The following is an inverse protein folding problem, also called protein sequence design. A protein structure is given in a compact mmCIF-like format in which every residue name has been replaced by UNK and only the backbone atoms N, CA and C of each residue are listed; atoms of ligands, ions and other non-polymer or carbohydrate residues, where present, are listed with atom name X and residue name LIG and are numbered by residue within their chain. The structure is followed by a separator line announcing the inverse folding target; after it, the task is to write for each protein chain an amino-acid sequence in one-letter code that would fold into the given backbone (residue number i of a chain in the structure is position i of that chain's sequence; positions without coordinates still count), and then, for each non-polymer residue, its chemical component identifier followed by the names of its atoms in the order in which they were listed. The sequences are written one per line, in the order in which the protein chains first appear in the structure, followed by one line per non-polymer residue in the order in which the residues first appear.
data_IF_489960541396
#
_entry.id   IF_489960541396
#
_cell.length_a   1.000
_cell.length_b   1.000
_cell.length_c   1.000
_cell.angle_alpha   90.00
_cell.angle_beta   90.00
_cell.angle_gamma   90.00
#
_symmetry.space_group_name_H-M   'P 1'
#
loop_
_entity.id
_entity.type
_entity.pdbx_description
1 polymer ?
#
# COMPACT_ATOMS: atom_id res chain seq x y z
N UNK A 1 -12.89 -5.22 0.47
CA UNK A 1 -12.02 -6.11 1.02
C UNK A 1 -12.99 -6.71 2.67
N UNK A 2 -13.44 -8.61 2.47
CA UNK A 2 -13.68 -8.36 3.90
C UNK A 2 -12.85 -9.26 4.65
N UNK A 3 -12.56 -8.65 6.21
CA UNK A 3 -11.74 -9.41 6.67
C UNK A 3 -13.06 -10.65 7.53
N UNK A 4 -12.28 -11.78 7.47
CA UNK A 4 -12.64 -12.66 7.89
C UNK A 4 -12.08 -13.45 9.36
N UNK A 5 -10.63 -13.16 9.55
CA UNK A 5 -10.59 -13.21 10.82
C UNK A 5 -9.19 -12.83 11.26
N UNK A 6 -8.67 -12.00 12.51
CA UNK A 6 -7.99 -11.05 12.80
C UNK A 6 -6.99 -12.28 14.30
N UNK A 7 -6.01 -12.32 14.47
CA UNK A 7 -5.11 -12.70 15.17
C UNK A 7 -4.01 -12.06 15.75
N UNK A 8 -4.01 -10.87 15.57
CA UNK A 8 -2.72 -10.00 15.64
C UNK A 8 -2.77 -9.26 17.24
N UNK A 9 -1.83 -8.98 17.33
CA UNK A 9 -1.42 -8.10 18.93
C UNK A 9 -0.89 -6.60 18.22
N UNK A 10 -1.48 -5.48 18.72
CA UNK A 10 -0.93 -3.86 18.32
C UNK A 10 0.24 -4.17 18.46
N UNK A 11 1.01 -3.70 17.54
CA UNK A 11 3.00 -3.29 17.50
C UNK A 11 3.58 -4.71 17.96
N UNK A 12 2.98 -5.69 17.90
CA UNK A 12 3.57 -7.32 17.75
C UNK A 12 3.29 -8.04 16.85
N UNK A 13 3.51 -9.59 16.47
CA UNK A 13 3.46 -9.92 15.21
C UNK A 13 1.77 -10.26 15.03
N UNK A 14 1.93 -11.50 14.35
CA UNK A 14 0.36 -11.80 14.20
C UNK A 14 -0.28 -11.92 12.24
N UNK A 15 -1.32 -12.18 12.22
CA UNK A 15 -2.07 -12.57 11.35
C UNK A 15 -3.64 -11.97 10.85
N UNK A 16 -3.86 -11.80 9.55
CA UNK A 16 -5.04 -11.97 9.19
C UNK A 16 -5.69 -12.38 8.29
N UNK A 17 -6.88 -13.09 7.84
CA UNK A 17 -7.25 -13.96 6.96
C UNK A 17 -8.17 -12.64 6.22
N UNK A 18 -8.30 -12.86 4.47
CA UNK A 18 -8.91 -11.18 4.24
C UNK A 18 -9.46 -12.40 2.78
N UNK A 19 -10.50 -11.91 1.92
CA UNK A 19 -11.47 -11.82 0.82
C UNK A 19 -11.55 -10.59 -0.14
N UNK A 20 -10.38 -10.35 -1.16
CA UNK A 20 -10.39 -9.49 -1.92
C UNK A 20 -11.85 -9.52 -2.82
N UNK A 21 -12.96 -8.85 -2.79
CA UNK A 21 -14.52 -9.00 -3.17
C UNK A 21 -14.08 -8.09 -4.61
N UNK A 22 -13.47 -6.66 -5.07
CA UNK A 22 -13.64 -6.24 -5.79
C UNK A 22 -11.67 -5.51 -5.92
N UNK A 23 -11.78 -4.92 -7.27
CA UNK A 23 -10.22 -4.67 -7.82
C UNK A 23 -9.01 -3.57 -7.12
N UNK A 24 -10.29 -2.94 -6.48
CA UNK A 24 -9.96 -1.50 -5.34
C UNK A 24 -9.26 -2.58 -4.25
N UNK A 25 -9.77 -3.73 -4.07
CA UNK A 25 -9.05 -4.24 -2.78
C UNK A 25 -7.99 -5.05 -2.99
N UNK A 26 -7.40 -5.75 -3.92
CA UNK A 26 -6.36 -6.06 -4.95
C UNK A 26 -4.89 -4.63 -4.93
N UNK A 27 -5.78 -3.77 -5.05
CA UNK A 27 -4.60 -2.53 -4.46
C UNK A 27 -4.88 -1.99 -3.34
N UNK A 28 -5.87 -2.29 -2.21
CA UNK A 28 -5.84 -2.05 -1.06
C UNK A 28 -4.71 -3.32 -0.49
N UNK A 29 -4.72 -4.65 -0.88
CA UNK A 29 -3.99 -5.52 -0.43
C UNK A 29 -2.79 -5.44 -1.17
N UNK A 30 -2.34 -4.74 -1.96
CA UNK A 30 -0.68 -4.40 -2.34
C UNK A 30 -0.32 -3.25 -1.48
N UNK A 31 -0.97 -2.73 -0.96
CA UNK A 31 -0.74 -1.27 -0.03
C UNK A 31 -0.18 -2.13 1.21
N UNK A 32 -0.90 -3.10 1.48
CA UNK A 32 -1.09 -3.66 3.02
C UNK A 32 0.27 -4.47 2.97
N UNK A 33 0.37 -5.41 1.48
CA UNK A 33 1.68 -5.96 1.54
C UNK A 33 2.92 -5.54 1.40
N UNK A 34 3.78 -6.44 2.32
CA UNK A 34 5.20 -5.49 2.39
C UNK A 34 6.49 -6.77 2.39
N UNK A 35 7.46 -6.26 1.74
CA UNK A 35 8.51 -7.05 1.53
C UNK A 35 9.17 -7.61 3.16
N UNK A 36 9.12 -9.24 3.31
CA UNK A 36 9.38 -8.99 4.53
C UNK A 36 8.31 -10.32 5.43
N UNK A 37 6.90 -9.79 4.78
CA UNK A 37 6.00 -10.42 5.09
C UNK A 37 5.44 -11.77 4.79
N UNK A 38 4.70 -12.62 5.29
CA UNK A 38 4.27 -13.83 4.75
C UNK A 38 2.70 -13.94 4.51
N UNK A 39 2.74 -14.58 3.04
CA UNK A 39 1.18 -14.56 2.52
C UNK A 39 1.03 -15.91 2.02
N UNK A 40 -0.15 -16.62 2.57
CA UNK A 40 -0.56 -17.86 2.73
C UNK A 40 -1.70 -18.01 2.05
N UNK A 41 -1.89 -18.66 0.46
CA UNK A 41 -2.81 -18.67 -0.78
C UNK A 41 -2.76 -19.87 -1.08
N UNK A 42 -4.13 -20.17 -1.98
CA UNK A 42 -4.39 -21.04 -2.70
C UNK A 42 -3.32 -20.92 -3.99
N UNK A 43 -2.65 -21.71 -4.42
CA UNK A 43 -2.33 -21.36 -6.02
C UNK A 43 -2.01 -22.78 -6.65
N UNK A 44 -2.19 -22.78 -8.08
CA UNK A 44 -2.31 -24.57 -9.30
C UNK A 44 -1.04 -24.04 -9.60
N UNK A 45 0.03 -25.56 -9.35
CA UNK A 45 1.15 -25.75 -10.04
C UNK A 45 0.87 -26.93 -10.99
N UNK A 46 1.65 -26.69 -12.38
CA UNK A 46 1.67 -27.99 -13.31
C UNK A 46 2.76 -28.76 -12.33
N UNK A 47 2.66 -30.04 -12.03
CA UNK A 47 3.54 -31.08 -11.49
C UNK A 47 3.67 -32.10 -12.48
N UNK A 48 5.60 -32.81 -13.21
CA UNK A 48 5.38 -33.40 -14.01
C UNK A 48 5.89 -34.74 -12.72
N UNK A 49 5.10 -35.59 -13.01
CA UNK A 49 6.09 -37.27 -12.46
C UNK A 49 6.30 -37.42 -12.59
N UNK A 50 7.15 -38.58 -12.16
CA UNK A 50 8.58 -39.07 -12.78
C UNK A 50 7.81 -40.20 -13.75
N UNK A 51 8.66 -39.75 -14.88
CA UNK A 51 8.14 -41.07 -15.87
C UNK A 51 7.45 -40.32 -17.51
N UNK A 52 7.62 -38.52 -17.22
CA UNK A 52 8.20 -37.62 -18.21
C UNK A 52 6.84 -37.26 -19.45
N UNK A 53 6.06 -38.18 -19.44
CA UNK A 53 4.71 -38.03 -20.05
C UNK A 53 3.38 -37.04 -20.42
N UNK A 54 2.75 -37.38 -18.54
CA UNK A 54 1.97 -36.43 -18.30
C UNK A 54 2.08 -35.17 -17.23
N UNK A 55 1.84 -34.13 -17.74
CA UNK A 55 2.02 -33.26 -16.53
C UNK A 55 0.45 -33.10 -16.11
N UNK A 56 0.07 -32.86 -14.78
CA UNK A 56 -1.28 -32.67 -13.95
C UNK A 56 -0.75 -31.17 -12.86
N UNK A 57 -2.13 -30.63 -12.89
CA UNK A 57 -2.38 -29.39 -12.31
C UNK A 57 -2.66 -29.91 -11.37
N UNK A 58 -1.76 -29.10 -10.33
CA UNK A 58 -2.08 -29.83 -8.97
C UNK A 58 -2.54 -28.10 -7.96
N UNK A 59 -3.87 -27.68 -7.14
CA UNK A 59 -3.71 -27.33 -5.88
C UNK A 59 -2.94 -27.13 -5.01
N UNK A 60 -2.52 -26.32 -4.69
CA UNK A 60 -1.62 -26.19 -3.32
C UNK A 60 -1.64 -25.26 -2.59
N UNK A 61 -1.81 -25.50 -1.21
CA UNK A 61 -2.02 -23.98 -0.20
C UNK A 61 -0.40 -24.19 -0.25
N UNK A 62 0.17 -22.45 -0.32
CA UNK A 62 1.34 -22.44 -0.13
C UNK A 62 1.82 -20.73 0.77
N UNK A 63 2.40 -21.11 1.68
CA UNK A 63 3.05 -19.35 2.31
C UNK A 63 4.47 -19.40 1.84
N UNK A 64 4.63 -18.22 1.44
CA UNK A 64 5.82 -17.26 0.81
C UNK A 64 5.98 -16.12 1.31
N UNK A 65 7.41 -16.19 1.86
CA UNK A 65 7.96 -14.78 2.42
C UNK A 65 8.25 -13.47 1.28
N UNK A 66 7.44 -13.07 1.44
CA UNK A 66 7.50 -11.93 0.10
C UNK A 66 9.03 -11.02 -0.09
N UNK A 67 9.13 -11.19 -1.54
CA UNK A 67 10.55 -10.70 -1.87
C UNK A 67 9.94 -9.18 -2.42
N UNK A 68 8.29 -9.34 -3.05
CA UNK A 68 8.14 -8.16 -3.81
C UNK A 68 6.77 -8.33 -4.66
N UNK A 69 6.01 -7.75 -4.45
CA UNK A 69 4.65 -7.42 -5.43
C UNK A 69 4.36 -6.41 -6.36
N UNK A 70 3.80 -7.43 -7.58
CA UNK A 70 3.71 -6.62 -8.58
C UNK A 70 1.94 -6.20 -9.19
N UNK A 71 0.97 -5.02 -9.07
CA UNK A 71 0.30 -4.70 -9.24
C UNK A 71 -0.03 -4.43 -10.51
N UNK A 72 -0.76 -5.02 -11.27
CA UNK A 72 -1.53 -4.96 -12.63
C UNK A 72 -3.22 -3.89 -12.66
N UNK A 73 -2.73 -2.42 -12.97
CA UNK A 73 -3.83 -2.25 -12.65
C UNK A 73 -5.08 -2.29 -14.20
N UNK A 74 -4.33 -2.38 -15.25
CA UNK A 74 -5.32 -2.89 -16.12
C UNK A 74 -5.97 -4.51 -16.08
N UNK A 75 -5.13 -5.51 -15.80
CA UNK A 75 -5.59 -6.62 -15.54
C UNK A 75 -5.98 -7.40 -14.27
N UNK A 76 -6.04 -5.97 -13.27
CA UNK A 76 -6.85 -6.09 -12.06
C UNK A 76 -6.77 -7.27 -11.28
N UNK A 77 -4.59 -7.15 -10.95
CA UNK A 77 -4.58 -8.82 -10.79
C UNK A 77 -3.23 -8.08 -9.66
N UNK A 78 -3.02 -8.86 -8.45
CA UNK A 78 -1.97 -8.63 -7.64
C UNK A 78 -1.02 -9.94 -7.65
N UNK A 79 0.12 -9.98 -8.10
CA UNK A 79 1.37 -11.05 -8.43
C UNK A 79 2.16 -10.84 -7.26
N UNK A 80 2.14 -11.60 -6.04
CA UNK A 80 3.42 -11.78 -4.95
C UNK A 80 4.46 -12.77 -5.04
N UNK A 81 5.62 -12.11 -5.06
CA UNK A 81 7.11 -12.82 -5.57
C UNK A 81 7.20 -13.21 -4.09
N UNK A 82 8.05 -14.57 -3.95
CA UNK A 82 8.66 -14.58 -3.06
C UNK A 82 9.13 -16.04 -2.52
N UNK A 83 9.87 -16.35 -1.49
CA UNK A 83 10.14 -18.05 -1.08
C UNK A 83 9.50 -19.07 -0.45
N UNK A 84 9.22 -19.72 -0.92
CA UNK A 84 8.39 -20.70 -0.68
C UNK A 84 8.38 -21.30 1.11
N UNK A 85 8.18 -20.93 2.08
CA UNK A 85 8.21 -21.67 3.51
C UNK A 85 7.56 -22.61 3.89
N UNK A 86 6.06 -23.32 3.23
CA UNK A 86 5.84 -24.35 3.35
C UNK A 86 6.39 -25.58 3.04
N UNK A 87 6.48 -26.70 3.36
CA UNK A 87 7.41 -27.77 3.50
C UNK A 87 6.03 -28.80 2.74
N UNK A 88 6.18 -29.33 1.55
CA UNK A 88 5.26 -30.15 0.23
C UNK A 88 6.10 -30.94 -0.43
N UNK A 89 5.52 -31.81 -0.78
CA UNK A 89 5.92 -32.55 -2.12
C UNK A 89 6.38 -32.31 -3.45
N UNK A 90 5.98 -30.81 -3.67
CA UNK A 90 5.84 -30.64 -4.93
C UNK A 90 6.94 -29.38 -5.18
N UNK A 91 7.22 -28.66 -4.01
CA UNK A 91 7.84 -27.11 -3.61
C UNK A 91 8.72 -27.00 -2.63
N UNK A 92 9.77 -27.07 -3.17
CA UNK A 92 11.21 -27.22 -2.24
C UNK A 92 10.70 -26.48 -0.96
N UNK A 93 11.45 -25.97 0.15
CA UNK A 93 11.68 -25.09 0.62
C UNK A 93 12.49 -23.89 0.28
N UNK A 94 12.24 -22.64 0.26
CA UNK A 94 13.40 -21.81 0.17
C UNK A 94 13.30 -21.39 -1.42
N UNK A 95 12.32 -22.49 -2.37
CA UNK A 95 12.27 -22.30 -3.59
C UNK A 95 11.31 -20.74 -4.07
N UNK A 96 11.89 -20.54 -5.28
CA UNK A 96 10.96 -18.89 -5.84
C UNK A 96 9.81 -19.24 -5.77
N UNK A 97 8.35 -18.37 -5.76
CA UNK A 97 7.09 -18.65 -5.87
C UNK A 97 6.53 -17.48 -6.37
N UNK A 98 5.99 -17.45 -7.02
CA UNK A 98 4.56 -16.39 -7.37
C UNK A 98 3.15 -16.84 -6.97
N UNK A 99 2.63 -15.93 -5.77
CA UNK A 99 1.01 -16.07 -5.73
C UNK A 99 0.77 -14.94 -6.93
N UNK A 100 -0.56 -15.50 -7.20
CA UNK A 100 -1.36 -14.39 -7.60
C UNK A 100 -3.14 -14.35 -6.79
N UNK A 101 -2.98 -13.33 -6.23
CA UNK A 101 -4.32 -13.35 -4.98
C UNK A 101 -5.31 -12.84 -6.45
N UNK A 102 -6.89 -13.86 -6.24
CA UNK A 102 -7.82 -13.95 -7.00
C UNK A 102 -8.92 -13.20 -6.01
N UNK A 103 -9.86 -12.67 -7.03
CA UNK A 103 -11.28 -12.03 -6.00
C UNK A 103 -11.93 -13.38 -6.28
N UNK A 104 -12.68 -13.20 -4.21
CA UNK A 104 -13.46 -13.99 -3.85
C UNK A 104 -12.75 -15.30 -3.55
N UNK A 105 -11.56 -15.30 -3.47
CA UNK A 105 -10.75 -16.42 -2.59
C UNK A 105 -10.21 -15.79 -1.42
N UNK A 106 -10.15 -16.67 -0.51
CA UNK A 106 -9.14 -16.12 0.84
C UNK A 106 -7.97 -16.44 1.13
N UNK A 107 -7.26 -15.81 1.71
CA UNK A 107 -5.45 -15.50 2.02
C UNK A 107 -5.23 -14.96 3.28
N UNK A 108 -4.26 -14.99 3.55
CA UNK A 108 -3.49 -14.88 4.84
C UNK A 108 -2.22 -14.37 5.36
N UNK A 109 -2.54 -13.13 5.64
CA UNK A 109 -1.05 -11.90 5.52
C UNK A 109 -0.82 -12.41 7.13
N UNK A 110 0.55 -12.35 7.31
CA UNK A 110 1.05 -12.42 8.39
C UNK A 110 2.41 -11.51 8.50
N UNK A 111 2.62 -10.69 9.49
CA UNK A 111 3.22 -9.35 9.02
C UNK A 111 3.61 -10.00 10.84
N UNK A 112 5.60 -9.84 11.13
CA UNK A 112 6.32 -9.76 12.03
C UNK A 112 5.67 -8.55 13.44
N UNK A 113 5.32 -7.46 13.06
CA UNK A 113 4.09 -6.32 13.47
C UNK A 113 3.32 -5.69 12.28
N UNK A 114 2.49 -5.68 13.25
CA UNK A 114 1.18 -4.68 13.32
C UNK A 114 1.00 -3.37 14.06
N UNK A 115 1.99 -2.89 12.99
CA UNK A 115 2.19 -1.05 13.71
C UNK A 115 0.67 -0.36 13.25
N UNK A 116 0.68 0.87 13.84
CA UNK A 116 -0.25 1.85 13.17
C UNK A 116 -0.42 1.67 11.56
N UNK A 117 0.23 1.92 11.19
CA UNK A 117 0.10 2.06 9.82
C UNK A 117 -0.71 1.15 8.96
N UNK A 118 -0.14 -0.20 9.34
CA UNK A 118 -0.46 -1.41 8.98
C UNK A 118 -2.29 -1.87 9.57
N UNK A 119 -2.64 -1.30 10.66
CA UNK A 119 -3.78 -1.06 10.94
C UNK A 119 -4.50 -0.22 10.31
N UNK A 120 -4.36 0.92 10.15
CA UNK A 120 -4.77 1.88 9.41
C UNK A 120 -5.19 1.58 8.08
N UNK A 121 -4.36 0.81 7.46
CA UNK A 121 -4.24 0.12 5.95
C UNK A 121 -5.88 -0.79 6.03
N UNK A 122 -5.61 -1.83 6.86
CA UNK A 122 -6.20 -2.91 7.07
C UNK A 122 -7.53 -2.02 6.80
N UNK A 123 -8.04 -1.62 8.38
CA UNK A 123 -9.17 -0.68 8.49
C UNK A 123 -9.71 0.10 7.37
N UNK A 124 -8.67 0.50 6.58
CA UNK A 124 -9.12 1.22 5.18
C UNK A 124 -9.52 0.56 4.11
N UNK A 125 -9.10 -0.27 4.44
CA UNK A 125 -9.18 -1.55 3.08
C UNK A 125 -10.34 -2.43 3.54
N UNK A 126 -11.08 -2.48 4.80
CA UNK A 126 -12.43 -3.77 5.75
C UNK A 126 -13.38 -2.36 5.50
N UNK A 127 -13.51 -1.31 5.17
CA UNK A 127 -14.49 -0.46 5.41
C UNK A 127 -15.14 0.28 3.89
N UNK A 128 -16.19 -0.71 3.64
CA UNK A 128 -17.26 -0.18 2.63
C UNK A 128 -17.15 0.65 2.06
N UNK A 129 -17.59 1.80 2.97
CA UNK A 129 -17.38 3.29 2.43
C UNK A 129 -16.59 3.66 1.44
N UNK A 130 -15.91 3.09 0.69
CA UNK A 130 -14.47 3.80 -0.39
C UNK A 130 -14.86 4.68 -1.14
N UNK A 131 -16.11 4.21 -1.48
CA UNK A 131 -16.84 5.33 -2.33
C UNK A 131 -16.85 7.01 -1.86
N UNK A 132 -17.09 7.46 -0.90
CA UNK A 132 -16.87 8.72 -0.37
C UNK A 132 -15.20 9.04 -0.48
N UNK A 133 -14.39 8.32 0.14
CA UNK A 133 -12.95 8.36 0.39
C UNK A 133 -12.22 8.68 -0.94
N UNK A 134 -12.55 8.01 -1.82
CA UNK A 134 -11.71 7.90 -3.45
C UNK A 134 -12.66 9.19 -3.67
N UNK A 135 -13.69 9.40 -4.10
CA UNK A 135 -14.54 10.77 -4.41
C UNK A 135 -13.63 11.90 -3.91
N UNK A 136 -13.47 12.06 -2.37
CA UNK A 136 -12.57 13.05 -1.48
C UNK A 136 -11.26 12.90 -2.41
N UNK A 137 -10.67 11.89 -2.44
CA UNK A 137 -9.35 12.10 -2.91
C UNK A 137 -8.84 12.30 -4.41
N UNK A 138 -9.70 11.94 -5.43
CA UNK A 138 -10.00 12.58 -6.84
C UNK A 138 -10.43 14.07 -6.56
N UNK A 139 -10.94 14.28 -6.31
CA UNK A 139 -11.55 15.95 -5.62
C UNK A 139 -10.27 16.89 -5.36
N UNK A 140 -9.14 15.78 -3.96
CA UNK A 140 -8.00 16.83 -3.57
C UNK A 140 -6.89 16.86 -4.34
N UNK A 141 -6.96 16.07 -5.66
CA UNK A 141 -5.99 15.86 -6.75
C UNK A 141 -6.25 16.85 -7.66
N UNK A 142 -7.57 16.85 -7.70
CA UNK A 142 -7.86 18.16 -8.38
C UNK A 142 -8.29 19.48 -8.49
N UNK A 143 -8.19 19.66 -7.31
CA UNK A 143 -8.06 20.70 -6.60
C UNK A 143 -6.55 20.89 -6.24
N UNK A 144 -5.83 20.38 -6.05
CA UNK A 144 -3.86 20.37 -5.42
C UNK A 144 -3.93 21.53 -6.69
N UNK A 145 -3.71 20.60 -8.24
CA UNK A 145 -3.52 20.85 -9.67
C UNK A 145 -4.33 21.94 -9.99
N UNK A 146 -5.57 22.42 -9.31
CA UNK A 146 -6.20 23.91 -9.86
C UNK A 146 -5.50 25.00 -9.18
N UNK A 147 -5.01 24.38 -7.76
CA UNK A 147 -4.27 25.61 -7.03
C UNK A 147 -2.75 25.81 -7.28
N UNK A 148 -2.09 25.00 -7.80
CA UNK A 148 -0.43 24.97 -8.28
C UNK A 148 -0.79 25.73 -9.53
N UNK A 149 -1.80 25.52 -10.68
CA UNK A 149 -2.21 26.66 -11.39
C UNK A 149 -2.47 28.26 -11.57
N UNK A 150 -3.06 28.06 -10.57
CA UNK A 150 -4.14 29.49 -9.94
C UNK A 150 -3.72 30.29 -8.79
N UNK A 151 -3.46 29.51 -7.87
CA UNK A 151 -2.76 29.92 -6.57
C UNK A 151 -1.90 29.22 -6.05
N UNK A 152 -0.52 29.76 -6.37
CA UNK A 152 0.45 28.73 -6.05
C UNK A 152 0.98 28.67 -4.51
N UNK A 153 0.56 29.64 -3.72
CA UNK A 153 0.75 30.07 -2.69
C UNK A 153 -0.19 29.20 -1.52
N UNK A 154 -1.16 28.73 -1.77
CA UNK A 154 -2.39 27.54 -1.10
C UNK A 154 -1.61 26.35 -1.51
N UNK A 155 -0.36 26.30 -2.49
CA UNK A 155 -0.35 24.72 -2.47
C UNK A 155 1.19 24.45 -2.90
N UNK A 156 2.05 23.36 -2.37
CA UNK A 156 3.18 23.03 -2.29
C UNK A 156 3.04 21.71 -2.33
N UNK A 157 4.58 21.26 -3.14
CA UNK A 157 4.75 20.18 -3.32
C UNK A 157 6.52 19.92 -3.15
N UNK A 158 7.17 18.86 -3.27
CA UNK A 158 8.08 18.42 -2.81
C UNK A 158 8.23 18.31 -1.27
N UNK A 159 9.26 17.39 -0.69
CA UNK A 159 9.58 17.10 0.61
C UNK A 159 9.88 18.24 1.48
N UNK A 160 10.63 19.03 1.47
CA UNK A 160 11.27 20.33 1.95
C UNK A 160 9.61 21.21 2.15
N UNK A 161 9.60 21.46 1.35
CA UNK A 161 8.29 22.03 1.24
C UNK A 161 7.37 22.14 1.63
N UNK A 162 7.00 20.70 1.98
CA UNK A 162 5.48 20.32 2.49
C UNK A 162 5.87 20.01 4.01
N UNK A 163 7.21 19.89 4.75
CA UNK A 163 7.89 19.96 6.05
C UNK A 163 7.36 21.00 6.95
N UNK A 164 8.00 22.09 6.07
CA UNK A 164 7.60 23.85 6.23
C UNK A 164 6.63 24.15 6.40
N UNK A 165 5.73 23.44 5.77
CA UNK A 165 3.96 24.28 5.69
C UNK A 165 3.74 22.94 6.95
N UNK A 166 4.08 21.71 7.20
CA UNK A 166 3.67 21.30 8.10
C UNK A 166 4.01 21.92 9.79
N UNK A 167 5.02 22.52 10.01
CA UNK A 167 5.52 23.16 11.26
C UNK A 167 5.18 24.66 11.00
N UNK A 168 4.65 24.91 9.83
CA UNK A 168 3.86 26.29 10.31
C UNK A 168 2.14 25.69 10.30
N UNK A 169 1.79 24.55 10.71
CA UNK A 169 0.45 24.17 10.58
C UNK A 169 -0.26 24.24 9.50
N UNK A 170 -0.19 24.69 8.57
CA UNK A 170 -0.31 25.74 6.85
C UNK A 170 -1.35 24.05 6.25
N UNK A 171 -1.21 23.05 6.48
CA UNK A 171 -1.92 21.87 5.53
C UNK A 171 -2.85 21.16 6.33
N UNK A 172 -4.33 22.09 5.48
CA UNK A 172 -5.57 21.58 5.05
C UNK A 172 -5.44 19.77 4.52
N UNK A 173 -4.81 19.44 3.62
CA UNK A 173 -4.69 18.02 2.80
C UNK A 173 -3.44 17.44 2.73
N UNK A 174 -2.95 16.22 2.92
CA UNK A 174 -1.59 15.87 2.65
C UNK A 174 -1.96 14.90 1.51
N UNK A 175 -1.29 15.32 0.13
CA UNK A 175 -1.11 13.84 -0.74
C UNK A 175 0.09 13.73 -0.73
N UNK A 176 0.34 12.44 -0.54
CA UNK A 176 1.63 11.37 -0.77
C UNK A 176 1.33 9.96 -1.33
N UNK A 177 2.62 9.84 -1.95
CA UNK A 177 2.31 8.15 -2.61
C UNK A 177 2.80 7.34 -1.77
N UNK A 178 2.41 6.35 -2.50
CA UNK A 178 2.54 4.75 -1.62
C UNK A 178 3.76 4.75 -1.89
N UNK A 179 4.63 5.08 -2.56
CA UNK A 179 5.97 4.42 -2.91
C UNK A 179 6.68 4.97 -1.81
N UNK A 180 6.92 6.10 -1.04
CA UNK A 180 7.35 6.61 -0.22
C UNK A 180 7.37 6.21 1.05
N UNK A 181 6.60 5.44 1.31
CA UNK A 181 6.62 4.40 2.18
C UNK A 181 6.91 3.06 2.33
N UNK A 182 6.98 2.72 1.19
CA UNK A 182 8.19 1.65 0.60
C UNK A 182 9.20 1.54 0.22
N UNK A 183 10.00 3.09 0.62
CA UNK A 183 11.25 3.07 0.38
C UNK A 183 12.17 2.19 0.94
N UNK A 184 13.03 1.45 0.51
CA UNK A 184 14.24 0.44 0.80
C UNK A 184 14.75 1.25 2.13
N UNK A 185 14.86 2.19 2.61
CA UNK A 185 15.55 3.11 3.31
C UNK A 185 14.10 3.45 4.27
N UNK A 186 15.06 2.73 5.69
CA UNK A 186 14.08 2.60 6.54
C UNK A 186 13.87 4.43 7.15
N UNK A 187 15.35 5.09 7.20
CA UNK A 187 14.70 6.05 7.46
C UNK A 187 13.60 7.11 7.12
N UNK A 188 13.51 7.06 5.91
CA UNK A 188 12.71 7.80 4.66
C UNK A 188 11.27 7.09 4.99
N UNK A 189 11.28 6.04 4.78
CA UNK A 189 9.98 5.32 5.36
C UNK A 189 9.43 5.63 6.65
N UNK A 190 10.28 5.75 7.67
CA UNK A 190 9.85 5.88 9.26
C UNK A 190 9.53 7.87 9.64
N UNK A 191 9.95 8.91 8.23
CA UNK A 191 9.73 9.86 8.08
C UNK A 191 8.33 10.37 7.71
N UNK A 192 8.56 9.52 6.53
CA UNK A 192 6.51 9.78 6.42
C UNK A 192 5.51 9.14 7.00
N UNK A 193 5.94 8.55 7.68
CA UNK A 193 5.07 7.70 8.38
C UNK A 193 4.40 8.59 9.24
N UNK A 194 5.89 9.19 10.29
CA UNK A 194 5.45 10.47 11.02
C UNK A 194 5.10 11.13 11.21
N UNK A 195 5.42 11.66 9.82
CA UNK A 195 4.37 12.72 9.01
C UNK A 195 3.46 12.52 8.64
N UNK A 196 2.73 11.93 8.00
CA UNK A 196 1.20 11.87 7.77
C UNK A 196 0.41 11.29 9.55
N UNK A 197 1.10 10.54 10.20
CA UNK A 197 0.71 10.69 11.15
C UNK A 197 0.43 11.85 12.50
N UNK A 198 1.17 13.06 12.62
CA UNK A 198 1.31 13.97 12.90
C UNK A 198 0.61 15.38 12.28
N UNK A 199 0.48 15.10 10.44
CA UNK A 199 -0.77 15.57 10.09
C UNK A 199 -2.33 15.49 10.63
N UNK A 200 -2.56 13.91 10.44
CA UNK A 200 -3.96 13.15 11.14
C UNK A 200 -3.83 13.52 12.48
N UNK A 201 -2.89 13.75 13.10
CA UNK A 201 -3.30 14.27 14.50
C UNK A 201 -3.51 16.14 14.80
N UNK A 202 -3.29 16.55 13.71
CA UNK A 202 -3.45 17.81 13.65
C UNK A 202 -4.67 18.32 13.08
N UNK A 203 -5.69 17.68 12.96
CA UNK A 203 -6.90 17.30 12.57
C UNK A 203 -7.12 17.75 10.57
N UNK A 204 -6.04 17.61 10.38
CA UNK A 204 -5.64 17.68 8.60
C UNK A 204 -5.95 16.46 8.33
N UNK A 205 -6.36 16.25 7.01
CA UNK A 205 -6.92 14.96 6.25
C UNK A 205 -5.56 14.56 5.06
N UNK A 206 -5.21 12.96 5.37
CA UNK A 206 -4.31 12.63 4.77
C UNK A 206 -4.56 11.57 3.57
N UNK A 207 -4.37 11.64 2.34
CA UNK A 207 -4.70 10.63 1.00
C UNK A 207 -3.58 10.01 0.20
N UNK A 208 -3.74 8.83 0.51
CA UNK A 208 -2.07 7.72 -0.20
C UNK A 208 -2.50 7.41 -1.60
N UNK A 209 -1.71 8.06 -2.90
CA UNK A 209 -2.02 8.00 -4.11
C UNK A 209 -0.89 7.20 -4.57
N UNK A 210 -1.30 6.52 -5.64
CA UNK A 210 -0.07 5.65 -6.51
C UNK A 210 0.80 6.51 -7.09
N UNK A 211 1.42 5.97 -7.59
CA UNK A 211 3.04 6.52 -8.28
C UNK A 211 2.61 7.51 -9.00
N UNK A 212 1.85 6.89 -9.88
CA UNK A 212 1.25 7.22 -11.33
C UNK A 212 1.04 8.59 -11.27
N UNK A 213 -0.12 9.21 -10.75
CA UNK A 213 -0.60 10.07 -9.87
C UNK A 213 -0.50 11.45 -9.48
N UNK A 214 1.28 10.86 -8.84
CA UNK A 214 1.88 12.04 -8.38
C UNK A 214 3.50 11.79 -9.12
N UNK A 215 3.59 11.52 -9.72
CA UNK A 215 4.69 11.13 -10.74
C UNK A 215 5.22 12.57 -11.06
N UNK A 216 4.66 13.94 -11.75
CA UNK A 216 4.70 14.95 -11.69
C UNK A 216 5.44 16.18 -10.76
N UNK A 217 4.91 15.33 -9.94
CA UNK A 217 5.28 16.78 -8.48
C UNK A 217 6.22 16.19 -7.23
N UNK A 218 6.84 14.89 -7.66
CA UNK A 218 7.89 14.30 -6.32
C UNK A 218 7.22 13.63 -5.64
N UNK A 219 5.74 12.96 -5.92
CA UNK A 219 5.34 12.29 -5.28
C UNK A 219 4.42 12.59 -3.42
N UNK A 220 5.15 13.73 -3.23
CA UNK A 220 3.92 14.57 -2.34
C UNK A 220 3.70 15.84 -2.34
N UNK A 221 2.41 16.21 -1.52
CA UNK A 221 2.23 17.39 -1.89
C UNK A 221 1.31 17.60 -0.87
N UNK A 222 1.10 18.65 -0.96
CA UNK A 222 0.03 19.38 0.18
C UNK A 222 -0.99 20.66 -0.02
N UNK A 223 -2.32 20.98 -0.13
CA UNK A 223 -3.05 21.96 -0.12
C UNK A 223 -3.41 23.03 1.57
N UNK A 224 -3.16 23.94 1.40
CA UNK A 224 -3.05 25.14 2.77
C UNK A 224 -4.14 24.87 3.01
N UNK A 225 -4.25 25.47 4.43
CA UNK A 225 -5.26 26.37 5.14
C UNK A 225 -5.44 28.23 4.24
N UNK A 226 -3.80 28.54 4.52
CA UNK A 226 -3.42 29.59 3.87
C UNK A 226 -2.67 29.65 3.28
N UNK A 227 -2.05 30.88 2.56
CA UNK A 227 -1.30 31.14 1.46
C UNK A 227 0.42 30.65 2.44
N UNK A 228 1.16 30.66 1.45
CA UNK A 228 2.28 30.57 2.12
C UNK A 228 3.36 31.28 0.98
N UNK A 229 3.71 32.38 0.69
CA UNK A 229 4.23 32.76 -0.58
C UNK A 229 5.99 32.41 -0.05
N UNK A 230 6.39 32.52 0.98
CA UNK A 230 8.00 32.43 1.05
C UNK A 230 8.18 30.39 1.11
N UNK A 231 7.44 30.13 0.25
CA UNK A 231 7.84 28.20 0.32
C UNK A 231 8.51 28.76 -1.12
N UNK A 232 7.86 29.55 -2.40
CA UNK A 232 8.29 29.79 -3.55
C UNK A 232 9.85 29.96 -3.57
N UNK A 233 10.64 30.34 -2.51
CA UNK A 233 12.08 30.81 -2.75
C UNK A 233 12.49 29.58 -1.86
N UNK A 234 11.92 28.71 -1.41
CA UNK A 234 13.11 27.91 -1.33
C UNK A 234 13.15 26.75 -2.43
N UNK A 235 14.37 26.61 -2.15
CA UNK A 235 15.02 25.41 -3.89
C UNK A 235 14.70 23.78 -3.07
N UNK A 236 13.81 23.48 -4.33
CA UNK A 236 13.09 22.15 -4.04
C UNK A 236 14.02 21.33 -3.56
#
# INVERSE_FOLDING_TARGET
MQVVSKDYVKNDGGSVEMVPEESDDLWSCHNLIAEGDYVLADTVRKVVREGGKKAERMKLRLEIKVERTEYDKQGSTLRILGKNITKNEHVKIGAFHSLQLQLNRPFVLRKQVWDSRALDLLHQASTKNVVDHTKYAHQALTELFTLIRKDSDRACYGPKHVEIAHENMAIQTLLISDHLFRSVDTVTRQRYAKLVSSVKQSGATAFIFSPTQLAHITGIAAILWFPLPDLNHIEM
#
